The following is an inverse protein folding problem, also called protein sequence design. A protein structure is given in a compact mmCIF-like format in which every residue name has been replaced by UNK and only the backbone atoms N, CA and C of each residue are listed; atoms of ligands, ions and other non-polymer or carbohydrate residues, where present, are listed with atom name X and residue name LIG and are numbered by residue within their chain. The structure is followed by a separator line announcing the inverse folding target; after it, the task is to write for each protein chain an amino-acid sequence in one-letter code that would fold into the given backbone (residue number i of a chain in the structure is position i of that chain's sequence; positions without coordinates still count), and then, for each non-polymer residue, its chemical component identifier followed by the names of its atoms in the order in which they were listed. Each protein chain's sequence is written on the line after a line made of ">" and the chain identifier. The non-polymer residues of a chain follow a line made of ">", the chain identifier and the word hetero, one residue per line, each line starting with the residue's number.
data_IF_050366213116
#
_entry.id   IF_050366213116
#
_cell.length_a   1.000
_cell.length_b   1.000
_cell.length_c   1.000
_cell.angle_alpha   90.00
_cell.angle_beta   90.00
_cell.angle_gamma   90.00
#
_symmetry.space_group_name_H-M   'P 1'
#
loop_
_entity.id
_entity.type
_entity.pdbx_description
1 polymer ?
#
# COMPACT_ATOMS: atom_id res chain seq x y z
N UNK A 1 -6.09 26.44 -16.92
CA UNK A 1 -5.75 25.47 -17.68
C UNK A 1 -6.35 24.19 -18.39
N UNK A 2 -6.20 23.83 -19.97
CA UNK A 2 -7.33 22.91 -20.06
C UNK A 2 -6.23 21.62 -19.65
N UNK A 3 -7.38 20.78 -19.03
CA UNK A 3 -6.82 19.39 -19.14
C UNK A 3 -7.07 18.43 -20.35
N UNK A 4 -6.32 18.63 -21.33
CA UNK A 4 -6.31 18.02 -22.79
C UNK A 4 -6.25 16.10 -22.58
N UNK A 5 -7.29 15.50 -22.44
CA UNK A 5 -7.44 14.39 -22.84
C UNK A 5 -7.29 12.94 -23.75
N UNK A 6 -6.01 14.20 -23.97
CA UNK A 6 -5.66 12.74 -25.53
C UNK A 6 -6.11 11.29 -25.77
N UNK A 7 -5.08 10.92 -24.31
CA UNK A 7 -5.36 9.60 -24.26
C UNK A 7 -6.63 8.63 -24.80
N UNK A 8 -7.65 9.56 -23.89
CA UNK A 8 -9.09 9.01 -23.97
C UNK A 8 -9.92 9.47 -25.48
N UNK A 9 -8.78 10.01 -26.61
CA UNK A 9 -9.80 10.61 -27.77
C UNK A 9 -10.57 12.10 -27.30
N UNK A 10 -9.84 12.82 -26.43
CA UNK A 10 -10.21 13.90 -25.96
C UNK A 10 -11.68 13.62 -25.24
N UNK A 11 -12.53 12.52 -24.49
CA UNK A 11 -13.64 11.91 -23.35
C UNK A 11 -13.28 12.46 -22.61
N UNK A 12 -13.80 12.18 -21.67
CA UNK A 12 -13.55 12.65 -20.12
C UNK A 12 -13.65 11.63 -19.13
N UNK A 13 -12.78 11.50 -17.89
CA UNK A 13 -12.42 10.27 -17.31
C UNK A 13 -13.95 9.48 -16.74
N UNK A 14 -15.01 10.15 -16.62
CA UNK A 14 -16.45 10.16 -16.38
C UNK A 14 -16.77 9.25 -17.47
N UNK A 15 -16.83 9.13 -18.58
CA UNK A 15 -17.25 8.43 -20.09
C UNK A 15 -16.56 6.99 -20.05
N UNK A 16 -15.64 6.99 -19.65
CA UNK A 16 -15.19 5.36 -19.46
C UNK A 16 -14.93 4.62 -18.01
N UNK A 17 -15.00 5.37 -16.78
CA UNK A 17 -15.37 5.19 -15.84
C UNK A 17 -16.86 3.89 -15.46
N UNK A 18 -16.29 2.62 -15.08
CA UNK A 18 -17.05 1.85 -14.97
C UNK A 18 -17.01 1.39 -13.51
N UNK A 19 -17.66 1.58 -12.56
CA UNK A 19 -17.96 0.66 -10.98
C UNK A 19 -17.34 -0.44 -11.14
N UNK A 20 -16.70 -1.22 -9.91
CA UNK A 20 -16.11 -2.31 -10.11
C UNK A 20 -17.44 -3.19 -9.82
N UNK A 21 -17.39 -4.04 -10.44
CA UNK A 21 -18.23 -5.59 -9.88
C UNK A 21 -18.07 -5.98 -8.35
N UNK A 22 -17.21 -5.86 -7.99
CA UNK A 22 -16.71 -6.49 -6.62
C UNK A 22 -16.69 -4.99 -5.89
N UNK A 23 -17.43 -5.57 -4.53
CA UNK A 23 -16.94 -4.61 -3.65
C UNK A 23 -16.43 -4.79 -2.89
N UNK A 24 -15.94 -3.54 -2.45
CA UNK A 24 -14.70 -3.13 -1.36
C UNK A 24 -14.82 -3.79 -0.30
N UNK A 25 -14.01 -4.59 0.52
CA UNK A 25 -14.68 -5.25 1.64
C UNK A 25 -14.46 -4.42 3.03
N UNK A 26 -15.39 -4.38 3.81
CA UNK A 26 -15.56 -3.69 5.34
C UNK A 26 -14.36 -3.60 6.04
N UNK A 27 -13.16 -4.73 5.67
CA UNK A 27 -11.71 -4.80 6.53
C UNK A 27 -11.21 -5.73 5.38
N UNK A 28 -10.50 -5.14 4.81
CA UNK A 28 -8.68 -5.71 4.40
C UNK A 28 -8.90 -6.50 4.61
N UNK A 29 -8.31 -8.15 3.95
CA UNK A 29 -7.49 -9.07 4.17
C UNK A 29 -6.06 -8.50 4.66
N UNK A 30 -5.75 -9.28 5.86
CA UNK A 30 -4.16 -9.80 6.34
C UNK A 30 -3.16 -9.39 4.99
N UNK A 31 -2.30 -8.78 5.10
CA UNK A 31 -1.39 -9.31 4.17
C UNK A 31 -0.51 -10.77 4.02
N UNK A 32 -0.53 -11.70 2.99
CA UNK A 32 -0.09 -12.89 3.51
C UNK A 32 1.48 -12.97 2.99
N UNK A 33 2.25 -12.99 4.38
CA UNK A 33 3.70 -13.14 4.04
C UNK A 33 4.81 -14.28 4.16
N UNK A 34 5.51 -14.42 3.20
CA UNK A 34 6.64 -15.23 3.31
C UNK A 34 6.66 -16.05 5.15
N UNK A 35 6.36 -17.23 5.40
CA UNK A 35 7.16 -18.20 6.53
C UNK A 35 8.38 -17.57 6.74
N UNK A 36 9.39 -17.55 5.90
CA UNK A 36 10.72 -17.70 6.51
C UNK A 36 10.61 -15.82 6.81
N UNK A 37 9.86 -15.28 6.54
CA UNK A 37 10.27 -13.83 6.75
C UNK A 37 9.67 -13.66 7.96
N UNK A 38 10.55 -12.44 8.98
CA UNK A 38 10.29 -11.58 10.46
C UNK A 38 9.35 -10.86 10.03
N UNK A 39 8.19 -11.11 10.26
CA UNK A 39 7.09 -9.72 10.66
C UNK A 39 7.30 -8.92 11.83
N UNK A 40 7.26 -7.70 11.51
CA UNK A 40 7.02 -6.55 12.34
C UNK A 40 6.82 -5.55 12.36
N UNK A 41 5.67 -5.44 13.34
CA UNK A 41 4.91 -3.44 13.30
C UNK A 41 5.56 -2.83 13.35
N UNK A 42 5.08 -1.54 12.29
CA UNK A 42 5.80 -0.34 12.28
C UNK A 42 5.53 0.56 13.59
N UNK A 43 6.45 1.14 13.90
CA UNK A 43 6.54 1.98 15.52
C UNK A 43 5.08 3.82 14.22
N UNK A 44 4.86 4.31 15.26
CA UNK A 44 4.17 5.63 14.99
C UNK A 44 5.14 6.90 14.35
N UNK A 45 6.93 6.27 14.85
CA UNK A 45 7.34 7.13 13.82
C UNK A 45 7.95 7.12 12.53
N UNK A 46 6.84 5.41 12.26
CA UNK A 46 7.46 4.93 10.95
C UNK A 46 8.46 3.89 10.60
N UNK A 47 9.18 3.63 11.94
CA UNK A 47 10.14 2.38 12.25
C UNK A 47 10.26 1.41 12.45
N UNK A 48 11.12 0.49 11.51
CA UNK A 48 10.92 -0.93 12.65
C UNK A 48 12.01 -1.03 13.54
N UNK A 49 11.62 -2.07 14.07
CA UNK A 49 13.14 -3.02 14.90
C UNK A 49 14.04 -3.79 13.94
N UNK A 50 15.16 -3.75 13.75
CA UNK A 50 15.51 -4.99 12.59
C UNK A 50 17.43 -5.21 12.96
N UNK A 51 17.68 -6.11 12.83
CA UNK A 51 19.07 -6.46 13.07
C UNK A 51 20.31 -5.83 14.01
N UNK A 52 19.19 -5.10 15.25
CA UNK A 52 19.89 -4.87 16.78
C UNK A 52 19.69 -3.04 16.12
N UNK A 53 19.10 -3.20 15.07
CA UNK A 53 18.97 -1.24 14.89
C UNK A 53 17.26 -1.24 14.69
N UNK A 54 17.31 0.10 14.27
CA UNK A 54 16.12 0.97 13.88
C UNK A 54 16.13 1.63 12.21
N UNK A 55 15.21 0.70 11.13
CA UNK A 55 14.75 0.74 10.03
C UNK A 55 13.59 1.76 9.52
N UNK A 56 13.65 3.04 9.04
CA UNK A 56 12.89 3.70 8.55
C UNK A 56 12.04 3.18 7.32
N UNK A 57 11.00 3.02 7.53
CA UNK A 57 9.89 2.26 6.66
C UNK A 57 8.53 3.28 6.04
N UNK A 58 7.77 3.68 6.62
CA UNK A 58 7.25 5.03 6.51
C UNK A 58 6.13 5.17 7.69
N UNK A 59 6.01 6.04 7.55
CA UNK A 59 4.75 7.08 8.89
C UNK A 59 3.28 6.53 8.71
N UNK A 60 2.75 6.02 7.14
CA UNK A 60 1.98 5.72 6.70
C UNK A 60 1.18 4.78 7.39
N UNK A 61 2.64 3.50 7.51
CA UNK A 61 2.20 2.07 7.86
C UNK A 61 2.14 2.02 9.55
N UNK A 62 1.94 2.74 10.26
CA UNK A 62 2.04 3.14 11.57
C UNK A 62 0.98 1.96 11.94
N UNK A 63 1.42 0.92 13.06
CA UNK A 63 0.36 -0.11 13.84
C UNK A 63 0.63 -0.93 12.86
N UNK A 64 0.95 -0.95 11.50
CA UNK A 64 0.56 -2.32 10.35
C UNK A 64 2.08 -3.39 10.38
N UNK A 65 1.72 -4.76 10.19
CA UNK A 65 2.84 -5.39 9.94
C UNK A 65 3.64 -4.95 8.83
N UNK A 66 4.53 -5.32 8.68
CA UNK A 66 6.09 -5.50 7.66
C UNK A 66 6.54 -6.92 7.57
N UNK A 67 6.48 -8.00 6.68
CA UNK A 67 7.77 -8.09 6.33
C UNK A 67 9.05 -7.73 6.26
N UNK A 68 10.26 -8.52 6.78
CA UNK A 68 11.35 -8.12 6.31
C UNK A 68 12.68 -9.54 6.42
N UNK A 69 13.40 -9.47 5.51
CA UNK A 69 14.07 -10.68 4.88
C UNK A 69 16.03 -10.25 5.08
N UNK A 70 15.84 -11.06 5.56
CA UNK A 70 17.96 -10.84 5.46
C UNK A 70 18.45 -11.07 3.67
N UNK A 71 19.19 -10.17 3.68
CA UNK A 71 20.03 -10.41 1.94
C UNK A 71 21.45 -11.12 2.55
#
# INVERSE_FOLDING_TARGET
>A
EERPHEALAMDTPAQHYRSSSRAMPATPPEPDYPAEAAVRSVRHNGEIRWNGGFVYVSKALAGEAVAAIET
#
